data_IF_789890939907
#
_entry.id   IF_789890939907
#
_cell.length_a   1.000
_cell.length_b   1.000
_cell.length_c   1.000
_cell.angle_alpha   90.00
_cell.angle_beta   90.00
_cell.angle_gamma   90.00
#
_symmetry.space_group_name_H-M   'P 1'
#
loop_
_entity.id
_entity.type
_entity.pdbx_description
1 polymer ?
#
# COMPACT_ATOMS: atom_id res chain seq x y z
N UNK A 1 44.44 -32.49 35.81
CA UNK A 1 44.90 -31.69 35.14
C UNK A 1 43.92 -31.58 33.94
N UNK A 2 43.44 -31.07 33.92
CA UNK A 2 42.35 -30.78 32.95
C UNK A 2 42.72 -29.75 31.24
N UNK A 3 43.51 -31.03 29.91
CA UNK A 3 43.42 -30.66 29.12
C UNK A 3 42.44 -29.40 28.37
N UNK A 4 42.91 -28.23 27.82
CA UNK A 4 42.33 -27.00 27.62
C UNK A 4 41.60 -27.73 25.95
N UNK A 5 40.20 -27.68 25.88
CA UNK A 5 39.49 -28.45 24.61
C UNK A 5 39.54 -27.32 23.13
N UNK A 6 40.11 -25.91 23.49
CA UNK A 6 39.82 -24.72 22.13
C UNK A 6 40.96 -24.06 22.44
N UNK A 7 41.83 -24.74 20.72
CA UNK A 7 42.81 -24.00 20.34
C UNK A 7 42.34 -22.26 20.11
N UNK A 8 44.06 -21.37 20.40
CA UNK A 8 43.86 -19.90 20.11
C UNK A 8 43.92 -19.74 18.30
N UNK A 9 42.95 -18.94 17.92
CA UNK A 9 43.09 -18.96 16.60
C UNK A 9 44.51 -17.64 16.36
N UNK A 10 45.36 -18.10 15.49
CA UNK A 10 46.62 -16.88 15.48
C UNK A 10 45.35 -15.87 14.87
N UNK A 11 46.05 -14.19 14.86
CA UNK A 11 46.01 -13.14 14.17
C UNK A 11 44.11 -12.57 14.90
N UNK A 12 43.87 -13.07 15.49
CA UNK A 12 43.01 -11.93 16.25
C UNK A 12 42.65 -10.89 16.47
N UNK A 13 42.19 -10.46 15.67
CA UNK A 13 42.02 -8.94 15.63
C UNK A 13 40.96 -8.23 15.86
N UNK A 14 40.66 -7.18 16.78
CA UNK A 14 39.37 -6.86 17.31
C UNK A 14 38.57 -6.17 15.73
N UNK A 15 37.24 -6.86 15.96
CA UNK A 15 35.99 -6.47 15.06
C UNK A 15 36.14 -4.82 14.66
N UNK A 16 36.87 -4.20 13.64
CA UNK A 16 36.61 -2.81 13.18
C UNK A 16 35.51 -2.30 12.25
N UNK A 17 35.03 -1.51 11.66
CA UNK A 17 33.78 -1.15 11.48
C UNK A 17 34.25 -1.06 9.50
N UNK A 18 34.17 -2.01 8.97
CA UNK A 18 34.36 -2.30 7.51
C UNK A 18 33.89 -1.24 6.94
N UNK A 19 34.61 -0.29 5.74
CA UNK A 19 34.93 1.06 5.19
C UNK A 19 33.81 0.57 4.02
N UNK A 20 33.55 -0.59 3.80
CA UNK A 20 32.11 -1.04 2.90
C UNK A 20 30.57 -1.20 3.48
N UNK A 21 30.62 -0.95 5.02
CA UNK A 21 29.46 -1.25 5.69
C UNK A 21 28.16 -0.50 5.13
N UNK A 22 27.25 -0.92 4.66
CA UNK A 22 25.68 -0.44 4.82
C UNK A 22 25.29 0.68 5.62
N UNK A 23 25.79 1.06 6.64
CA UNK A 23 25.20 1.53 8.01
C UNK A 23 25.88 2.98 7.37
N UNK A 24 27.45 3.07 6.66
CA UNK A 24 28.00 4.15 6.42
C UNK A 24 27.26 5.04 5.46
N UNK A 25 27.36 6.68 5.72
CA UNK A 25 26.68 7.08 4.86
C UNK A 25 26.86 7.47 3.42
N UNK A 26 28.39 7.45 3.04
CA UNK A 26 29.18 7.52 1.64
C UNK A 26 28.47 6.36 1.16
N UNK A 27 27.80 5.18 1.70
CA UNK A 27 27.79 3.55 0.85
C UNK A 27 26.21 4.08 0.82
N UNK A 28 25.37 4.07 1.08
CA UNK A 28 24.00 5.14 1.37
C UNK A 28 24.06 5.97 -0.22
N UNK A 29 24.68 6.67 0.52
CA UNK A 29 24.73 7.99 -1.43
C UNK A 29 25.17 7.20 -2.28
N UNK A 30 25.86 6.26 -2.52
CA UNK A 30 26.43 5.63 -3.37
C UNK A 30 25.32 4.51 -3.92
N UNK A 31 24.57 3.63 -3.11
CA UNK A 31 23.43 3.31 -3.36
C UNK A 31 21.90 4.22 -4.11
N UNK A 32 21.71 4.91 -3.58
CA UNK A 32 20.72 6.03 -4.04
C UNK A 32 21.39 6.56 -5.17
N UNK A 33 22.70 7.18 -5.74
CA UNK A 33 22.55 7.73 -6.85
C UNK A 33 22.52 6.32 -7.46
N UNK A 34 23.04 5.01 -7.85
CA UNK A 34 22.58 3.83 -8.54
C UNK A 34 21.44 3.56 -8.90
N UNK A 35 20.66 3.71 -8.07
CA UNK A 35 18.80 3.24 -7.58
C UNK A 35 18.38 5.04 -9.00
N UNK A 36 18.88 6.26 -8.61
CA UNK A 36 18.33 7.24 -9.12
C UNK A 36 18.87 7.18 -10.62
N UNK A 37 20.30 6.63 -11.27
CA UNK A 37 20.70 5.95 -12.45
C UNK A 37 20.24 5.10 -13.02
N UNK A 38 19.46 4.16 -12.05
CA UNK A 38 18.81 3.19 -12.32
C UNK A 38 17.17 3.53 -13.20
N UNK A 39 16.89 4.47 -11.99
CA UNK A 39 15.13 5.10 -12.71
C UNK A 39 15.40 6.20 -13.96
N UNK A 40 16.48 6.75 -13.79
CA UNK A 40 16.79 8.21 -15.02
C UNK A 40 17.17 7.17 -15.91
N UNK A 41 17.63 5.91 -16.06
CA UNK A 41 17.97 5.11 -17.39
C UNK A 41 16.65 4.24 -18.03
N UNK A 42 15.74 4.23 -16.88
CA UNK A 42 13.94 3.82 -16.88
C UNK A 42 13.66 4.89 -18.01
N UNK A 43 14.24 5.85 -18.80
CA UNK A 43 14.17 7.02 -19.24
C UNK A 43 12.78 7.18 -20.08
N UNK A 44 11.98 6.87 -20.62
CA UNK A 44 10.48 6.65 -20.91
C UNK A 44 9.12 5.81 -20.60
N UNK A 45 9.13 5.32 -19.19
CA UNK A 45 7.86 4.74 -18.89
C UNK A 45 6.78 5.53 -19.02
N UNK A 46 6.59 5.81 -20.68
CA UNK A 46 5.38 6.52 -20.89
C UNK A 46 3.63 5.66 -20.95
N UNK A 47 2.72 5.94 -19.65
CA UNK A 47 1.95 5.17 -19.41
C UNK A 47 1.11 5.35 -20.22
N UNK A 48 0.74 3.62 -20.70
CA UNK A 48 -0.07 3.86 -21.87
C UNK A 48 -1.43 3.61 -21.33
N UNK A 49 -2.90 4.02 -22.25
CA UNK A 49 -4.09 4.54 -21.39
C UNK A 49 -4.53 2.53 -21.67
N UNK A 50 -5.39 2.61 -20.80
CA UNK A 50 -6.07 1.21 -21.10
C UNK A 50 -6.93 1.55 -22.00
N UNK A 51 -6.78 -0.36 -21.94
CA UNK A 51 -7.01 -0.49 -23.91
C UNK A 51 -8.82 -0.33 -23.56
N UNK A 52 -9.53 -0.51 -22.48
CA UNK A 52 -10.82 -0.15 -22.34
C UNK A 52 -11.39 1.23 -22.27
N UNK A 53 -10.27 2.21 -22.26
CA UNK A 53 -10.89 3.64 -22.75
C UNK A 53 -10.96 4.07 -24.28
N UNK A 54 -12.12 4.06 -24.66
CA UNK A 54 -12.89 5.23 -25.55
C UNK A 54 -12.70 6.22 -25.23
N UNK A 55 -11.79 7.15 -25.53
CA UNK A 55 -11.17 8.57 -25.32
C UNK A 55 -11.28 8.43 -24.23
N UNK A 56 -12.49 9.30 -23.47
CA UNK A 56 -12.74 9.03 -21.79
C UNK A 56 -14.02 8.43 -21.91
N UNK A 57 -14.84 7.23 -22.69
CA UNK A 57 -15.80 6.75 -21.66
C UNK A 57 -14.98 5.40 -21.55
N UNK A 58 -15.32 4.62 -20.43
CA UNK A 58 -14.86 3.72 -20.10
C UNK A 58 -15.85 2.22 -20.09
N UNK A 59 -15.36 1.53 -20.95
CA UNK A 59 -16.14 0.09 -21.72
C UNK A 59 -16.51 -0.96 -21.04
N UNK A 60 -15.16 -0.81 -19.49
CA UNK A 60 -15.20 -2.19 -18.98
C UNK A 60 -16.42 -1.76 -17.44
N UNK A 61 -17.09 -0.89 -17.41
CA UNK A 61 -17.79 -0.70 -16.80
C UNK A 61 -18.90 -1.31 -16.55
N UNK A 62 -19.28 -2.36 -16.72
CA UNK A 62 -20.67 -2.76 -16.73
C UNK A 62 -21.21 -4.14 -15.38
N UNK A 63 -22.60 -4.26 -15.08
CA UNK A 63 -22.75 -5.02 -13.93
C UNK A 63 -22.43 -6.00 -13.87
N UNK A 64 -21.99 -6.30 -13.00
CA UNK A 64 -22.39 -6.03 -11.94
C UNK A 64 -21.40 -4.81 -11.20
N UNK A 65 -21.67 -3.49 -10.90
CA UNK A 65 -20.86 -2.72 -10.74
C UNK A 65 -19.90 -3.08 -9.11
N UNK A 66 -18.72 -2.89 -9.30
CA UNK A 66 -17.76 -3.00 -8.19
C UNK A 66 -17.26 -1.59 -7.76
N UNK A 67 -18.05 -1.14 -6.53
CA UNK A 67 -17.64 0.15 -6.70
C UNK A 67 -16.75 0.34 -5.09
N UNK A 68 -15.94 1.44 -5.11
CA UNK A 68 -14.78 1.61 -4.16
C UNK A 68 -15.47 2.44 -2.85
N UNK A 69 -15.72 1.99 -1.77
CA UNK A 69 -16.30 3.01 -0.23
C UNK A 69 -15.09 3.89 0.18
N UNK A 70 -15.69 5.28 0.54
CA UNK A 70 -14.48 5.58 1.60
C UNK A 70 -15.04 5.67 2.90
N UNK A 71 -14.72 5.89 3.57
CA UNK A 71 -14.92 6.44 5.44
C UNK A 71 -15.66 7.67 5.25
N UNK A 72 -15.58 9.00 4.44
CA UNK A 72 -16.35 9.57 4.35
C UNK A 72 -18.25 9.33 4.08
N UNK A 73 -18.25 8.52 2.87
CA UNK A 73 -19.63 8.58 2.47
C UNK A 73 -20.12 7.16 2.99
N UNK A 74 -19.58 6.09 4.23
CA UNK A 74 -20.23 5.36 5.17
C UNK A 74 -20.70 6.51 5.84
N UNK A 75 -20.20 7.22 6.29
CA UNK A 75 -20.49 8.52 7.06
C UNK A 75 -21.80 9.27 6.85
N UNK A 76 -21.71 9.98 5.60
CA UNK A 76 -23.14 10.59 5.13
C UNK A 76 -23.98 9.50 4.97
N UNK A 77 -23.38 8.42 4.05
CA UNK A 77 -24.96 7.58 4.49
C UNK A 77 -25.37 7.39 5.48
N UNK A 78 -25.00 6.89 6.81
CA UNK A 78 -25.58 6.86 8.01
C UNK A 78 -25.79 8.06 8.54
N UNK A 79 -25.56 9.04 8.50
CA UNK A 79 -25.57 10.46 8.89
C UNK A 79 -27.56 10.77 8.06
N UNK A 80 -27.61 10.43 6.70
CA UNK A 80 -29.26 10.45 5.83
C UNK A 80 -29.78 9.46 6.20
N UNK A 81 -29.65 8.37 6.88
CA UNK A 81 -30.32 6.69 7.51
C UNK A 81 -30.50 6.23 5.83
N UNK A 82 -29.27 6.44 4.63
CA UNK A 82 -29.29 5.49 3.38
C UNK A 82 -29.34 4.72 4.34
N UNK A 83 -29.58 3.35 3.38
CA UNK A 83 -28.97 1.24 3.34
C UNK A 83 -28.09 1.67 1.78
N UNK A 84 -26.52 1.33 1.80
CA UNK A 84 -25.46 1.46 1.10
C UNK A 84 -26.09 0.87 -0.06
N UNK A 85 -26.05 -0.42 0.20
CA UNK A 85 -26.57 -1.19 -0.94
C UNK A 85 -27.46 -1.51 -1.78
N UNK A 86 -28.71 -1.06 -0.99
CA UNK A 86 -30.10 -0.70 -1.44
C UNK A 86 -29.70 1.09 -2.44
N UNK A 87 -29.39 1.51 -1.79
CA UNK A 87 -29.29 3.48 -2.64
C UNK A 87 -28.56 3.01 -3.78
N UNK A 88 -27.73 2.42 -3.80
CA UNK A 88 -26.39 1.90 -5.00
C UNK A 88 -27.41 1.21 -5.70
N UNK A 89 -27.96 0.46 -5.83
CA UNK A 89 -28.67 -0.38 -6.85
C UNK A 89 -30.31 0.61 -6.84
N UNK A 90 -30.80 1.39 -6.49
CA UNK A 90 -31.61 2.27 -6.96
C UNK A 90 -31.11 3.73 -7.37
N UNK A 91 -29.63 4.04 -7.18
CA UNK A 91 -28.99 4.64 -8.13
C UNK A 91 -28.65 4.74 -9.27
N UNK A 92 -27.85 2.98 -9.54
CA UNK A 92 -27.21 2.80 -10.89
C UNK A 92 -28.35 1.99 -11.23
N UNK A 93 -29.65 1.59 -11.35
CA UNK A 93 -30.32 0.31 -11.91
C UNK A 93 -30.26 -0.68 -12.01
N UNK A 94 -28.70 -1.28 -11.49
CA UNK A 94 -28.11 -2.43 -11.65
C UNK A 94 -27.70 -3.22 -10.04
N UNK A 95 -27.20 -4.05 -10.18
CA UNK A 95 -26.36 -4.79 -9.48
C UNK A 95 -24.88 -4.61 -9.16
N UNK A 96 -25.06 -3.87 -7.57
CA UNK A 96 -24.01 -3.19 -7.18
C UNK A 96 -23.17 -3.94 -5.85
N UNK A 97 -21.68 -4.25 -6.40
CA UNK A 97 -20.94 -4.83 -5.13
C UNK A 97 -20.01 -4.05 -4.23
N UNK A 98 -20.51 -3.56 -2.94
CA UNK A 98 -19.58 -2.46 -2.04
C UNK A 98 -18.40 -3.22 -1.97
N UNK A 99 -17.03 -2.47 -2.22
CA UNK A 99 -15.97 -2.96 -2.14
C UNK A 99 -14.97 -1.78 -1.04
N UNK A 100 -14.72 -2.26 0.05
CA UNK A 100 -14.08 -1.61 1.54
C UNK A 100 -12.75 -2.35 1.23
N UNK A 101 -11.79 -1.43 0.81
CA UNK A 101 -10.67 -1.54 1.83
C UNK A 101 -10.24 -1.99 2.52
N UNK A 102 -8.42 -2.60 3.01
CA UNK A 102 -8.45 -2.44 4.20
C UNK A 102 -7.42 -1.08 4.65
N UNK A 103 -7.20 0.18 4.24
CA UNK A 103 -7.17 0.91 4.56
C UNK A 103 -8.48 2.02 5.29
N UNK A 104 -9.70 1.96 4.70
CA UNK A 104 -11.04 2.39 4.75
C UNK A 104 -11.34 1.50 6.28
N UNK A 105 -11.45 0.32 6.27
CA UNK A 105 -11.01 -0.27 7.75
C UNK A 105 -10.40 -0.26 8.38
N UNK A 106 -9.14 0.00 8.25
CA UNK A 106 -8.65 1.22 9.27
C UNK A 106 -8.53 2.69 9.97
N UNK A 107 -9.54 3.15 8.81
CA UNK A 107 -9.59 4.54 9.32
C UNK A 107 -10.98 4.94 10.14
N UNK A 108 -11.59 4.23 9.54
CA UNK A 108 -12.85 3.68 10.62
C UNK A 108 -12.48 3.28 12.41
N UNK A 109 -11.88 2.16 11.92
CA UNK A 109 -10.69 1.83 13.62
C UNK A 109 -10.35 3.09 14.28
N UNK A 110 -9.83 3.71 13.87
CA UNK A 110 -9.29 5.13 14.14
C UNK A 110 -9.84 5.90 14.41
N UNK A 111 -10.94 6.34 13.93
CA UNK A 111 -11.92 7.41 14.12
C UNK A 111 -12.79 7.14 15.71
N UNK A 112 -12.78 6.03 16.03
CA UNK A 112 -12.84 5.30 17.53
C UNK A 112 -14.73 5.33 17.86
N UNK A 113 -14.58 5.21 19.20
CA UNK A 113 -15.91 4.71 19.75
C UNK A 113 -16.96 5.14 19.39
N UNK A 114 -17.29 6.41 18.28
CA UNK A 114 -18.31 7.46 17.88
C UNK A 114 -18.60 6.49 17.06
N UNK A 115 -17.85 5.95 15.99
CA UNK A 115 -18.25 5.60 14.75
C UNK A 115 -18.19 3.81 14.70
N UNK A 116 -18.60 3.47 15.96
CA UNK A 116 -19.15 1.62 16.22
C UNK A 116 -20.52 1.41 15.30
N UNK A 117 -21.39 2.20 15.20
CA UNK A 117 -22.46 1.81 14.26
C UNK A 117 -21.89 1.76 12.95
N UNK A 118 -20.47 2.70 12.42
CA UNK A 118 -20.39 2.16 10.89
C UNK A 118 -19.23 0.82 10.42
N UNK A 119 -18.95 0.36 11.97
CA UNK A 119 -18.29 -0.57 11.86
C UNK A 119 -18.78 -2.09 12.29
N UNK A 120 -20.29 -1.99 12.20
CA UNK A 120 -21.14 -3.11 12.35
C UNK A 120 -21.96 -3.02 11.24
#
# INVERSE_FOLDING_TARGET
MGKAKKTRKFATVKRLLNPNDIRLKENQAKQQKKEDEVKAKAARRVTQVAASLFLQHNDALAPPYRVLIDTNFINFSLQNKLELVSGMMDCLFAKCIPCVTDCVMAELEKLGHRYRVALR
#
